data_IF_447587060587
#
_entry.id   IF_447587060587
#
_cell.length_a   1.000
_cell.length_b   1.000
_cell.length_c   1.000
_cell.angle_alpha   90.00
_cell.angle_beta   90.00
_cell.angle_gamma   90.00
#
_symmetry.space_group_name_H-M   'P 1'
#
loop_
_entity.id
_entity.type
_entity.pdbx_description
1 polymer ?
#
# COMPACT_ATOMS: atom_id res chain seq x y z
N UNK A 1 13.66 -17.79 1.40
CA UNK A 1 12.68 -17.39 2.13
C UNK A 1 11.84 -16.93 0.58
N UNK A 2 10.57 -17.30 0.10
CA UNK A 2 9.70 -16.97 -0.83
C UNK A 2 8.74 -16.89 -0.80
N UNK A 3 7.71 -15.87 -1.40
CA UNK A 3 6.41 -16.03 -1.41
C UNK A 3 5.71 -15.90 -2.79
N UNK A 4 5.34 -17.21 -3.53
CA UNK A 4 4.60 -17.09 -4.62
C UNK A 4 3.29 -17.16 -4.74
N UNK A 5 2.53 -17.00 -5.74
CA UNK A 5 1.42 -16.48 -5.95
C UNK A 5 1.32 -17.11 -7.46
N UNK A 6 0.12 -18.24 -7.53
CA UNK A 6 0.42 -18.62 -8.81
C UNK A 6 -1.12 -19.11 -8.86
N UNK A 7 -1.64 -17.84 -10.46
CA UNK A 7 -2.85 -17.87 -10.75
C UNK A 7 -4.44 -17.74 -9.78
N UNK A 8 -4.12 -17.05 -9.13
CA UNK A 8 -4.72 -16.75 -8.01
C UNK A 8 -6.07 -15.87 -7.98
N UNK A 9 -6.90 -16.55 -7.83
CA UNK A 9 -8.51 -15.85 -8.16
C UNK A 9 -9.34 -15.98 -7.32
N UNK A 10 -10.07 -14.94 -7.40
CA UNK A 10 -10.99 -15.14 -5.94
C UNK A 10 -12.26 -14.53 -6.86
N UNK A 11 -14.01 -15.08 -6.82
CA UNK A 11 -14.98 -14.74 -6.83
C UNK A 11 -15.46 -14.98 -5.62
N UNK A 12 -16.62 -13.81 -5.96
CA UNK A 12 -17.68 -13.55 -5.01
C UNK A 12 -19.19 -13.69 -5.82
N UNK A 13 -20.01 -14.75 -5.96
CA UNK A 13 -21.06 -14.78 -6.68
C UNK A 13 -20.15 -14.67 -8.18
N UNK A 14 -21.24 -13.44 -9.00
CA UNK A 14 -20.84 -13.53 -10.55
C UNK A 14 -19.59 -12.47 -10.36
N UNK A 15 -18.88 -11.88 -9.27
CA UNK A 15 -18.17 -10.54 -9.44
C UNK A 15 -16.72 -11.58 -8.99
N UNK A 16 -15.68 -11.02 -9.52
CA UNK A 16 -14.20 -11.62 -9.35
C UNK A 16 -13.78 -10.73 -8.99
N UNK A 17 -13.19 -10.46 -8.37
CA UNK A 17 -12.73 -9.59 -7.34
C UNK A 17 -11.14 -9.48 -7.13
N UNK A 18 -10.08 -10.70 -8.05
CA UNK A 18 -8.63 -11.14 -7.99
C UNK A 18 -9.25 -12.38 -9.30
N UNK A 19 -8.47 -11.50 -10.23
CA UNK A 19 -8.57 -12.75 -11.58
C UNK A 19 -7.21 -13.37 -11.77
N UNK A 20 -6.78 -14.38 -11.81
CA UNK A 20 -5.15 -15.47 -12.19
C UNK A 20 -3.78 -14.11 -11.40
N UNK A 21 -3.79 -13.43 -10.46
CA UNK A 21 -3.55 -13.16 -10.36
C UNK A 21 -1.57 -13.76 -9.97
N UNK A 22 -0.60 -14.06 -10.49
CA UNK A 22 0.61 -14.56 -10.28
C UNK A 22 1.96 -13.45 -10.38
N UNK A 23 2.63 -13.58 -9.11
CA UNK A 23 4.37 -13.15 -8.65
C UNK A 23 4.66 -13.09 -7.69
N UNK A 24 5.97 -13.36 -7.51
CA UNK A 24 6.63 -13.85 -6.38
C UNK A 24 7.70 -12.84 -5.63
N UNK A 25 7.62 -13.30 -4.60
CA UNK A 25 8.10 -12.43 -3.04
C UNK A 25 8.83 -12.72 -2.80
N UNK A 26 10.38 -12.43 -2.49
CA UNK A 26 11.39 -11.79 -1.28
C UNK A 26 11.43 -10.77 -0.70
N UNK A 27 13.06 -11.30 0.09
CA UNK A 27 13.10 -10.57 0.75
C UNK A 27 13.08 -9.22 0.28
N UNK A 28 12.02 -7.94 0.60
CA UNK A 28 12.11 -6.09 0.19
C UNK A 28 10.86 -5.78 0.52
N UNK A 29 10.48 -4.71 0.36
CA UNK A 29 9.10 -3.96 0.33
C UNK A 29 8.46 -3.86 -1.06
N UNK A 30 7.51 -4.25 -0.73
CA UNK A 30 6.34 -4.43 -2.27
C UNK A 30 5.10 -3.52 -2.01
N UNK A 31 5.27 -2.41 -2.71
CA UNK A 31 3.96 -1.55 -3.06
C UNK A 31 2.79 -2.11 -3.94
N UNK A 32 1.57 -2.65 -3.16
CA UNK A 32 0.45 -2.99 -4.24
C UNK A 32 -0.16 -1.30 -4.23
N UNK A 33 -0.43 -0.86 -5.30
CA UNK A 33 -0.76 0.16 -6.22
C UNK A 33 -2.28 0.51 -6.58
N UNK A 34 -3.01 0.99 -6.72
CA UNK A 34 -4.62 0.54 -7.30
C UNK A 34 -5.73 1.68 -6.65
N UNK A 35 -6.73 1.98 -7.49
CA UNK A 35 -7.59 2.54 -6.93
C UNK A 35 -8.65 1.36 -6.12
N UNK A 36 -9.55 2.29 -5.35
CA UNK A 36 -10.56 1.22 -4.18
C UNK A 36 -11.10 0.70 -5.25
N UNK A 37 -11.56 -0.46 -5.08
CA UNK A 37 -12.07 -1.56 -5.70
C UNK A 37 -11.19 -2.23 -6.23
N UNK A 38 -9.71 -2.05 -6.75
CA UNK A 38 -9.27 -2.87 -7.81
C UNK A 38 -9.07 -4.08 -7.15
N UNK A 39 -9.36 -4.77 -5.72
CA UNK A 39 -9.02 -6.05 -5.74
C UNK A 39 -8.20 -6.07 -4.47
N UNK A 40 -7.15 -5.12 -4.18
CA UNK A 40 -6.06 -4.81 -3.06
C UNK A 40 -6.14 -5.82 -1.87
N UNK A 41 -7.30 -5.56 -0.98
CA UNK A 41 -7.97 -5.82 0.03
C UNK A 41 -8.13 -7.29 -0.22
N UNK A 42 -8.74 -8.20 -0.85
CA UNK A 42 -9.21 -9.52 -1.19
C UNK A 42 -8.02 -9.76 -1.71
N UNK A 43 -6.72 -9.82 -2.03
CA UNK A 43 -5.92 -10.44 -2.36
C UNK A 43 -5.07 -10.33 -0.94
N UNK A 44 -4.83 -9.34 -0.35
CA UNK A 44 -4.29 -9.31 1.26
C UNK A 44 -4.65 -9.91 2.17
N UNK A 45 -6.17 -10.33 2.40
CA UNK A 45 -6.85 -11.29 3.02
C UNK A 45 -6.69 -12.90 2.38
N UNK A 46 -6.69 -12.76 1.08
CA UNK A 46 -6.18 -14.67 0.79
C UNK A 46 -4.62 -14.66 1.28
N UNK A 47 -3.65 -13.58 1.36
CA UNK A 47 -2.20 -13.78 1.55
C UNK A 47 -2.03 -14.24 3.24
N UNK A 48 -3.05 -13.18 3.92
CA UNK A 48 -3.36 -13.66 5.14
C UNK A 48 -4.09 -14.85 5.81
N UNK A 49 -4.57 -15.93 4.59
CA UNK A 49 -5.57 -17.19 4.69
C UNK A 49 -6.74 -16.31 5.66
N UNK A 50 -7.29 -15.37 5.56
CA UNK A 50 -8.66 -14.78 6.40
C UNK A 50 -9.67 -15.28 4.98
N UNK A 51 -9.47 -15.16 3.65
CA UNK A 51 -10.48 -15.81 3.15
C UNK A 51 -9.47 -16.84 2.13
N UNK A 52 -9.96 -17.94 1.70
CA UNK A 52 -9.54 -18.99 1.05
C UNK A 52 -9.88 -18.40 -0.68
N UNK A 53 -8.61 -18.50 -1.44
CA UNK A 53 -8.99 -18.49 -3.23
C UNK A 53 -10.15 -19.24 -3.72
N UNK A 54 -10.75 -18.92 -4.92
CA UNK A 54 -11.78 -19.64 -5.40
C UNK A 54 -11.29 -21.28 -6.33
N UNK A 55 -9.59 -20.13 -6.79
CA UNK A 55 -8.79 -20.97 -7.42
C UNK A 55 -7.37 -20.51 -7.57
N UNK A 56 -6.38 -20.97 -8.20
CA UNK A 56 -4.71 -20.69 -8.14
C UNK A 56 -4.13 -21.33 -6.36
N UNK A 57 -3.07 -21.09 -6.05
CA UNK A 57 -2.23 -21.36 -5.14
C UNK A 57 -1.54 -20.31 -4.40
N UNK A 58 -1.18 -20.33 -3.14
CA UNK A 58 0.06 -19.48 -2.45
C UNK A 58 0.62 -20.58 -1.90
N UNK A 59 2.24 -20.31 -2.17
CA UNK A 59 3.49 -20.81 -1.40
C UNK A 59 3.90 -20.35 -1.03
N UNK A 60 4.59 -20.67 0.29
CA UNK A 60 5.93 -20.23 1.26
C UNK A 60 6.64 -21.49 1.02
N UNK A 61 8.31 -20.89 0.32
CA UNK A 61 9.40 -21.88 0.31
C UNK A 61 8.49 -22.96 -0.62
N UNK A 62 7.60 -22.95 -1.31
CA UNK A 62 6.74 -24.35 -2.22
C UNK A 62 5.86 -25.07 -1.91
N UNK A 63 5.54 -24.69 -0.50
CA UNK A 63 4.70 -25.46 0.51
C UNK A 63 3.15 -24.28 0.26
N UNK A 64 1.92 -25.25 0.23
CA UNK A 64 0.70 -24.79 0.10
C UNK A 64 0.44 -24.09 1.67
N UNK A 65 0.26 -22.39 1.76
CA UNK A 65 -0.11 -22.14 2.93
C UNK A 65 -1.27 -22.48 3.51
N UNK A 66 -2.36 -22.96 3.17
CA UNK A 66 -3.45 -23.48 3.23
C UNK A 66 -3.40 -24.85 4.08
N UNK A 67 -2.26 -25.22 3.67
CA UNK A 67 -1.91 -27.08 4.40
C UNK A 67 -0.87 -26.77 5.43
N UNK A 68 -0.44 -25.77 5.50
CA UNK A 68 0.56 -25.05 6.61
C UNK A 68 -0.33 -24.92 7.78
N UNK A 69 -1.16 -24.16 7.78
CA UNK A 69 -1.98 -23.85 8.89
C UNK A 69 -1.64 -23.02 9.92
N UNK A 70 -1.87 -23.57 11.32
CA UNK A 70 -1.18 -22.32 12.51
C UNK A 70 0.81 -22.01 11.87
N UNK A 71 0.95 -23.11 11.02
CA UNK A 71 2.76 -22.75 11.17
C UNK A 71 2.97 -21.61 10.39
N UNK A 72 1.98 -21.08 9.28
CA UNK A 72 1.81 -20.35 8.03
C UNK A 72 1.14 -18.84 8.93
N UNK A 73 0.62 -19.05 9.81
CA UNK A 73 0.17 -17.83 10.70
C UNK A 73 1.11 -17.81 11.87
N UNK A 74 2.11 -18.16 12.08
CA UNK A 74 3.45 -17.80 12.79
C UNK A 74 4.45 -16.65 12.08
N UNK A 75 4.42 -17.11 11.17
CA UNK A 75 5.27 -16.15 9.80
C UNK A 75 4.40 -14.60 9.43
N UNK A 76 3.03 -14.78 9.92
CA UNK A 76 2.42 -13.48 9.78
C UNK A 76 2.55 -12.53 10.54
N UNK A 77 2.37 -10.98 10.12
CA UNK A 77 2.29 -9.53 10.20
C UNK A 77 1.33 -9.35 9.77
N UNK A 78 0.25 -8.63 10.17
CA UNK A 78 -0.78 -8.21 9.36
C UNK A 78 -2.03 -6.83 10.03
N UNK A 79 -2.09 -5.88 9.76
CA UNK A 79 -2.45 -4.53 9.67
C UNK A 79 -3.42 -4.42 9.12
N UNK A 80 -4.74 -4.78 9.23
CA UNK A 80 -6.16 -4.38 8.22
C UNK A 80 -6.27 -3.15 8.41
N UNK A 81 -6.84 -2.17 7.21
CA UNK A 81 -7.18 -1.31 6.81
C UNK A 81 -7.75 -0.48 8.01
N UNK A 82 -8.87 -1.16 8.78
CA UNK A 82 -9.56 -1.09 10.26
C UNK A 82 -9.12 -2.11 10.82
N UNK A 83 -8.06 -1.71 11.89
CA UNK A 83 -8.24 -2.81 12.97
C UNK A 83 -8.72 -2.46 14.45
N UNK A 84 -9.57 -3.39 14.52
CA UNK A 84 -10.09 -3.63 15.80
C UNK A 84 -9.33 -3.29 17.20
N UNK A 85 -9.36 -2.61 17.97
CA UNK A 85 -8.77 -2.42 19.72
C UNK A 85 -9.96 -1.74 20.70
N UNK A 86 -9.26 -2.42 21.75
CA UNK A 86 -10.15 -2.11 23.45
C UNK A 86 -9.55 -0.35 23.32
N UNK A 87 -10.93 0.28 23.43
CA UNK A 87 -10.66 1.38 23.57
C UNK A 87 -10.18 2.00 25.13
N UNK A 88 -10.62 1.10 25.81
CA UNK A 88 -10.42 1.60 27.31
C UNK A 88 -8.71 0.95 27.94
N UNK A 89 -7.69 0.25 27.10
CA UNK A 89 -7.02 -0.14 27.15
C UNK A 89 -6.22 0.73 27.20
N UNK A 90 -4.41 0.65 27.76
CA UNK A 90 -3.44 1.21 27.65
C UNK A 90 -2.92 0.75 26.23
N UNK A 91 -2.07 1.22 25.73
CA UNK A 91 -1.53 0.88 24.41
C UNK A 91 -0.67 -0.24 25.11
N UNK A 92 0.47 -0.56 26.06
CA UNK A 92 1.30 -1.54 26.89
C UNK A 92 -0.01 -2.56 27.06
N UNK A 93 -1.26 -2.48 27.78
CA UNK A 93 -1.84 -3.20 27.91
C UNK A 93 -2.63 -4.19 27.15
N UNK A 94 -2.84 -3.50 25.79
CA UNK A 94 -3.29 -4.01 24.30
C UNK A 94 -2.14 -5.23 23.65
N UNK A 95 -1.21 -4.41 23.76
CA UNK A 95 -0.21 -4.92 23.12
C UNK A 95 0.19 -6.49 23.88
N UNK A 96 0.24 -6.66 25.25
CA UNK A 96 0.39 -7.82 26.03
C UNK A 96 -0.81 -8.47 25.99
N UNK A 97 -1.90 -7.78 25.96
CA UNK A 97 -3.39 -9.06 25.22
C UNK A 97 -2.67 -9.54 24.11
N UNK A 98 -2.56 -9.07 23.47
CA UNK A 98 -2.26 -9.34 21.82
C UNK A 98 -1.47 -10.98 21.79
N UNK A 99 -0.03 -10.13 22.63
CA UNK A 99 0.80 -11.38 22.95
C UNK A 99 0.31 -12.53 23.47
N UNK A 100 -0.49 -12.44 24.47
CA UNK A 100 -0.84 -13.78 25.19
C UNK A 100 -1.73 -14.56 23.99
N UNK A 101 -3.06 -13.99 22.99
CA UNK A 101 -3.74 -14.52 21.82
C UNK A 101 -2.63 -14.92 21.15
N UNK A 102 -1.80 -14.34 20.84
CA UNK A 102 -0.28 -14.84 20.09
C UNK A 102 0.32 -16.40 20.63
N UNK A 103 -0.24 -16.23 21.58
CA UNK A 103 0.72 -17.44 23.03
C UNK A 103 1.86 -17.29 23.27
N UNK A 104 2.69 -15.84 23.50
CA UNK A 104 3.87 -15.26 23.53
C UNK A 104 3.96 -15.46 25.41
N UNK A 105 5.06 -15.93 25.78
CA UNK A 105 4.88 -16.30 27.14
C UNK A 105 5.21 -15.15 27.96
N UNK A 106 4.71 -14.85 28.99
CA UNK A 106 4.73 -13.43 29.64
C UNK A 106 5.81 -12.92 29.70
N UNK A 107 6.50 -13.21 30.44
CA UNK A 107 7.91 -12.59 30.33
C UNK A 107 9.09 -12.21 29.26
N UNK A 108 8.51 -13.54 28.01
CA UNK A 108 9.33 -12.81 26.49
C UNK A 108 8.35 -11.83 26.13
N UNK A 109 6.72 -12.07 25.91
CA UNK A 109 5.87 -10.55 26.21
C UNK A 109 6.67 -9.33 26.46
N UNK A 110 6.76 -9.40 27.89
CA UNK A 110 7.26 -7.74 28.48
C UNK A 110 8.27 -7.53 27.69
N UNK A 111 9.53 -8.30 27.28
CA UNK A 111 10.76 -7.60 26.72
C UNK A 111 10.46 -7.25 25.09
N UNK A 112 9.31 -8.18 24.28
CA UNK A 112 8.87 -7.75 23.17
C UNK A 112 7.96 -6.41 22.91
N UNK A 113 7.29 -6.21 23.48
CA UNK A 113 6.00 -5.05 23.85
C UNK A 113 7.21 -3.81 24.12
N UNK A 114 8.27 -4.14 24.93
CA UNK A 114 8.93 -2.59 25.46
C UNK A 114 9.41 -2.19 24.21
N UNK A 115 10.43 -3.70 23.56
CA UNK A 115 11.25 -3.11 22.41
C UNK A 115 10.24 -2.46 21.07
N UNK A 116 9.06 -2.68 20.69
CA UNK A 116 8.57 -2.51 19.68
C UNK A 116 7.79 -1.54 19.72
N UNK A 117 7.44 -0.62 21.10
CA UNK A 117 7.10 0.40 21.92
C UNK A 117 7.99 1.76 21.37
N UNK A 118 9.06 1.29 21.77
CA UNK A 118 10.62 1.94 21.56
C UNK A 118 10.57 2.59 19.98
N UNK A 119 10.71 1.23 19.11
CA UNK A 119 11.30 1.08 17.56
C UNK A 119 9.34 1.82 16.48
N UNK A 120 8.81 1.73 17.65
CA UNK A 120 7.26 2.63 17.12
C UNK A 120 7.01 4.12 17.70
N UNK A 121 8.11 4.39 18.32
CA UNK A 121 8.23 5.84 18.92
C UNK A 121 6.73 5.78 19.98
N UNK A 122 6.21 4.80 20.77
CA UNK A 122 4.89 4.93 21.80
C UNK A 122 5.36 4.74 23.06
N UNK A 123 6.78 4.10 23.06
CA UNK A 123 7.01 4.02 24.58
C UNK A 123 6.61 5.29 25.53
N UNK A 124 7.40 6.25 25.29
CA UNK A 124 6.87 7.60 26.50
C UNK A 124 5.13 7.26 26.70
N UNK A 125 4.20 7.14 25.87
CA UNK A 125 2.70 7.42 25.58
C UNK A 125 1.98 5.62 25.77
N UNK A 126 2.70 4.97 26.03
CA UNK A 126 2.87 3.50 26.45
C UNK A 126 1.37 3.31 27.32
N UNK A 127 1.00 4.48 28.72
CA UNK A 127 0.27 4.20 29.59
C UNK A 127 -1.01 5.25 28.93
N UNK A 128 -1.03 5.36 27.74
CA UNK A 128 -1.98 6.48 27.42
C UNK A 128 -3.31 5.56 26.69
N UNK A 129 -4.58 5.44 26.92
CA UNK A 129 -5.39 4.33 26.47
C UNK A 129 -5.41 4.64 25.07
N UNK A 130 -6.45 3.67 24.19
CA UNK A 130 -6.09 3.40 22.75
C UNK A 130 -6.90 4.31 22.03
N UNK A 131 -8.39 4.94 22.67
CA UNK A 131 -9.20 5.85 22.66
C UNK A 131 -8.74 7.27 22.44
N UNK A 132 -7.67 7.90 23.19
CA UNK A 132 -7.18 8.39 23.22
C UNK A 132 -5.88 9.18 22.18
N UNK A 133 -5.70 8.24 21.58
CA UNK A 133 -4.27 8.46 20.47
C UNK A 133 -4.79 8.84 19.57
N UNK A 134 -4.26 9.93 18.81
CA UNK A 134 -4.05 9.78 17.05
C UNK A 134 -4.26 9.14 16.33
N UNK A 135 -4.91 9.39 14.88
CA UNK A 135 -4.54 8.31 14.05
C UNK A 135 -2.85 7.80 13.83
N UNK A 136 -2.43 8.62 13.77
CA UNK A 136 -1.00 8.08 13.26
C UNK A 136 -0.28 7.48 14.51
N UNK A 137 -0.63 7.65 15.98
CA UNK A 137 -0.07 7.10 17.14
C UNK A 137 -1.14 5.43 16.82
N UNK A 138 -2.32 5.63 16.51
CA UNK A 138 -3.18 4.29 16.74
C UNK A 138 -2.57 2.84 15.28
N UNK A 139 -2.42 4.07 14.39
CA UNK A 139 -1.19 3.09 13.30
C UNK A 139 0.01 2.15 13.82
N UNK A 140 0.82 3.26 14.11
CA UNK A 140 1.80 2.99 14.90
C UNK A 140 1.57 1.48 15.85
N UNK A 141 0.77 1.86 17.09
CA UNK A 141 0.44 0.50 17.49
C UNK A 141 -0.02 -0.28 17.11
N UNK A 142 -0.62 -0.44 15.43
CA UNK A 142 -1.39 -1.76 15.28
C UNK A 142 -0.03 -2.47 14.53
N UNK A 143 1.03 -1.04 13.83
CA UNK A 143 2.20 -1.96 13.47
C UNK A 143 3.02 -2.91 14.56
N UNK A 144 3.16 -2.39 15.61
CA UNK A 144 3.92 -3.16 17.04
C UNK A 144 3.52 -4.16 17.34
N UNK A 145 1.55 -4.37 17.38
CA UNK A 145 0.48 -5.50 17.30
C UNK A 145 1.36 -6.37 15.94
N UNK A 146 1.02 -6.02 14.64
CA UNK A 146 1.74 -6.91 13.71
C UNK A 146 3.19 -7.81 14.09
N UNK A 147 3.75 -6.79 14.70
CA UNK A 147 5.55 -7.07 15.03
C UNK A 147 5.88 -8.10 16.23
N UNK A 148 4.48 -8.63 16.58
CA UNK A 148 4.71 -8.82 17.85
C UNK A 148 5.32 -10.40 17.85
N UNK A 149 4.72 -10.83 17.00
CA UNK A 149 5.57 -12.37 16.84
C UNK A 149 7.02 -12.56 16.15
N UNK A 150 7.56 -11.66 15.53
CA UNK A 150 9.00 -11.73 14.66
C UNK A 150 8.51 -12.20 13.18
N UNK A 151 7.50 -11.14 12.61
CA UNK A 151 6.95 -12.18 11.28
C UNK A 151 7.90 -12.18 9.94
N UNK A 152 7.73 -12.90 9.28
CA UNK A 152 8.92 -13.13 8.10
C UNK A 152 8.12 -12.46 6.80
N UNK A 153 6.68 -12.43 7.04
CA UNK A 153 5.59 -11.88 6.22
C UNK A 153 5.58 -10.39 6.95
N UNK A 154 4.97 -9.63 6.29
CA UNK A 154 4.39 -8.48 6.92
C UNK A 154 3.58 -7.88 5.67
N UNK A 155 2.04 -7.65 5.99
CA UNK A 155 1.05 -7.48 5.37
C UNK A 155 0.15 -6.36 5.83
N UNK A 156 0.27 -4.87 5.57
CA UNK A 156 0.02 -3.75 5.78
C UNK A 156 -1.42 -3.07 4.77
N UNK A 157 -2.59 -3.19 5.15
CA UNK A 157 -3.70 -2.57 4.42
C UNK A 157 -4.01 -1.28 4.67
N UNK A 158 -3.68 -0.43 3.36
CA UNK A 158 -3.82 1.18 3.31
C UNK A 158 -3.35 1.59 4.64
N UNK A 159 -2.22 1.49 5.51
CA UNK A 159 -1.40 1.57 6.00
C UNK A 159 -1.21 3.18 6.45
N UNK A 160 -1.25 4.06 5.53
CA UNK A 160 -1.38 5.43 5.51
C UNK A 160 -2.53 5.82 5.68
N UNK A 161 -3.63 5.93 5.03
CA UNK A 161 -5.13 6.43 5.09
C UNK A 161 -5.31 7.61 6.32
N UNK A 162 -5.44 8.46 5.87
CA UNK A 162 -6.09 9.48 6.99
C UNK A 162 -4.86 9.78 8.11
N UNK A 163 -3.58 9.42 7.56
CA UNK A 163 -2.35 9.91 7.72
C UNK A 163 -2.16 11.77 7.05
N UNK A 164 -1.59 12.72 8.35
CA UNK A 164 -0.79 13.63 7.91
C UNK A 164 0.14 13.39 6.81
N UNK A 165 1.32 14.57 6.47
CA UNK A 165 2.17 14.22 5.73
C UNK A 165 3.46 14.34 6.69
N UNK A 166 3.85 14.29 7.76
CA UNK A 166 4.64 14.12 8.62
C UNK A 166 4.40 13.09 9.00
N UNK A 167 3.25 12.56 9.67
CA UNK A 167 3.18 11.34 9.95
C UNK A 167 3.41 9.86 8.78
N UNK A 168 2.99 10.63 7.62
CA UNK A 168 3.29 9.22 6.63
C UNK A 168 5.06 9.37 6.47
N UNK A 169 5.83 10.04 6.36
CA UNK A 169 7.34 10.22 6.03
C UNK A 169 7.60 9.25 7.44
N UNK A 170 6.81 9.64 8.94
CA UNK A 170 7.64 8.54 9.45
C UNK A 170 7.06 6.97 9.65
N UNK A 171 5.89 7.27 8.71
CA UNK A 171 5.64 5.40 8.68
C UNK A 171 6.29 4.97 8.40
N UNK A 172 6.70 5.46 6.63
CA UNK A 172 7.83 5.42 5.95
C UNK A 172 9.16 5.10 6.08
N UNK A 173 9.73 5.85 6.94
CA UNK A 173 11.06 5.75 7.35
C UNK A 173 10.68 4.27 8.35
N UNK A 174 9.65 3.95 9.25
CA UNK A 174 9.76 2.97 10.19
C UNK A 174 9.39 1.42 9.40
N UNK A 175 8.97 1.42 7.96
CA UNK A 175 8.66 0.55 7.59
C UNK A 175 10.21 0.27 6.91
N UNK A 176 10.58 0.71 6.54
CA UNK A 176 12.26 1.09 5.95
C UNK A 176 12.96 0.06 7.19
N UNK A 177 12.69 1.04 8.17
CA UNK A 177 13.83 -0.05 9.44
C UNK A 177 13.18 -1.47 9.71
N UNK A 178 11.76 -1.66 9.58
CA UNK A 178 11.22 -3.16 9.51
C UNK A 178 11.48 -4.14 8.87
N UNK A 179 11.85 -3.40 7.74
CA UNK A 179 11.47 -4.43 6.29
C UNK A 179 12.58 -5.80 6.18
N UNK A 180 14.04 -4.86 6.47
CA UNK A 180 15.45 -6.19 6.97
C UNK A 180 15.35 -7.32 6.24
N UNK A 181 15.34 -8.35 7.06
CA UNK A 181 14.88 -9.67 6.59
C UNK A 181 13.72 -10.67 6.29
N UNK A 182 12.66 -9.27 5.68
CA UNK A 182 11.44 -10.00 5.44
C UNK A 182 10.85 -9.72 4.52
N UNK A 183 9.77 -10.07 4.00
CA UNK A 183 8.61 -9.53 2.84
C UNK A 183 7.66 -8.86 3.48
N UNK A 184 7.67 -7.51 3.01
CA UNK A 184 6.68 -6.74 3.11
C UNK A 184 5.75 -5.72 1.93
N UNK A 185 5.02 -6.73 2.11
CA UNK A 185 3.83 -5.86 0.88
C UNK A 185 2.89 -5.27 2.01
N UNK A 186 2.60 -3.67 1.08
CA UNK A 186 1.44 -3.11 1.43
C UNK A 186 1.01 -2.39 0.19
N UNK A 187 -0.37 -2.21 0.30
CA UNK A 187 -1.11 -1.37 -0.34
C UNK A 187 -1.48 -0.49 -0.51
N UNK A 188 -1.81 0.42 -1.44
CA UNK A 188 -1.88 1.93 -0.97
C UNK A 188 -2.86 2.57 -1.99
N UNK A 189 -3.58 3.36 -2.26
CA UNK A 189 -3.64 4.21 -3.80
C UNK A 189 -2.99 5.52 -4.01
N UNK A 190 -1.90 6.03 -2.95
CA UNK A 190 -1.09 7.17 -2.83
C UNK A 190 0.33 6.62 -3.39
N UNK A 191 0.73 7.20 -4.30
CA UNK A 191 1.84 7.22 -5.19
C UNK A 191 3.42 7.38 -4.37
N UNK A 192 3.14 8.55 -3.60
CA UNK A 192 4.28 8.93 -2.72
C UNK A 192 4.60 8.03 -1.16
N UNK A 193 3.81 7.23 -1.27
CA UNK A 193 3.63 6.23 0.32
C UNK A 193 4.71 4.99 -0.33
N UNK A 194 4.50 4.74 -1.69
CA UNK A 194 5.47 3.04 -2.06
C UNK A 194 6.81 4.09 -2.68
N UNK A 195 6.93 5.16 -4.09
CA UNK A 195 8.11 5.44 -4.58
C UNK A 195 9.44 5.72 -4.51
N UNK A 196 9.43 5.54 -2.51
CA UNK A 196 10.32 5.55 -1.88
C UNK A 196 11.06 4.36 -1.32
N UNK A 197 9.99 3.48 -1.18
CA UNK A 197 10.49 2.77 0.01
C UNK A 197 10.26 1.03 -0.81
N UNK A 198 9.57 1.00 -1.49
CA UNK A 198 9.29 -0.17 -2.74
C UNK A 198 10.26 -0.31 -3.63
N UNK A 199 10.81 -1.72 -3.31
CA UNK A 199 11.72 -2.34 -4.00
C UNK A 199 11.09 -2.69 -5.26
N UNK A 200 9.69 -3.13 -5.05
CA UNK A 200 9.06 -3.52 -6.66
C UNK A 200 7.62 -2.88 -6.28
N UNK A 201 6.82 -2.55 -7.22
CA UNK A 201 5.68 -1.67 -7.03
C UNK A 201 4.83 -3.13 -8.17
N UNK A 202 3.54 -3.30 -7.60
CA UNK A 202 2.19 -4.50 -8.06
C UNK A 202 1.39 -3.15 -8.93
N UNK A 203 1.47 -3.20 -9.79
CA UNK A 203 -0.33 -1.90 -10.42
C UNK A 203 -1.33 -2.88 -10.29
N UNK A 204 -2.46 -2.86 -9.28
CA UNK A 204 -3.15 -4.00 -9.35
C UNK A 204 -4.48 -2.80 -10.09
N UNK A 205 -5.49 -3.50 -11.38
CA UNK A 205 -6.31 -2.82 -12.05
C UNK A 205 -7.41 -3.74 -12.11
N UNK A 206 -8.84 -3.70 -12.01
CA UNK A 206 -9.73 -4.70 -12.36
C UNK A 206 -9.80 -5.99 -11.92
N UNK A 207 -8.89 -6.37 -10.23
CA UNK A 207 -8.54 -7.64 -10.11
C UNK A 207 -7.19 -8.70 -10.62
N UNK A 208 -6.74 -7.56 -11.52
CA UNK A 208 -5.34 -8.53 -12.40
C UNK A 208 -4.08 -7.49 -11.83
N UNK A 209 -3.09 -7.75 -12.07
CA UNK A 209 -1.87 -6.82 -11.50
C UNK A 209 -1.79 -6.98 -13.35
N UNK A 210 -1.68 -5.83 -13.52
CA UNK A 210 -1.21 -4.87 -14.80
C UNK A 210 0.44 -4.66 -15.33
N UNK A 211 1.07 -4.32 -14.35
CA UNK A 211 2.52 -4.20 -14.57
C UNK A 211 2.93 -4.47 -12.46
N UNK A 212 4.31 -5.09 -12.83
CA UNK A 212 4.94 -5.19 -11.68
C UNK A 212 6.78 -4.91 -12.29
N UNK A 213 7.22 -4.12 -11.25
CA UNK A 213 8.72 -3.82 -11.72
C UNK A 213 8.83 -2.83 -10.74
N UNK A 214 10.81 -2.43 -10.42
CA UNK A 214 10.84 -1.07 -10.19
C UNK A 214 10.37 0.24 -10.30
N UNK A 215 10.35 0.90 -9.61
CA UNK A 215 9.85 2.21 -10.00
C UNK A 215 10.37 3.15 -11.70
N UNK A 216 11.41 2.80 -11.71
CA UNK A 216 11.66 2.66 -12.75
C UNK A 216 11.36 2.45 -14.26
N UNK A 217 11.31 0.74 -13.87
CA UNK A 217 10.52 0.18 -14.85
C UNK A 217 9.13 0.01 -15.30
N UNK A 218 8.12 0.36 -14.18
CA UNK A 218 7.08 1.01 -13.90
C UNK A 218 6.86 2.37 -15.00
N UNK A 219 7.59 3.55 -14.36
CA UNK A 219 7.53 4.68 -15.15
C UNK A 219 8.04 4.09 -16.79
N UNK A 220 8.92 3.24 -16.94
CA UNK A 220 9.50 3.33 -18.36
C UNK A 220 8.66 2.47 -19.46
N UNK A 221 7.62 1.70 -18.76
CA UNK A 221 6.65 0.59 -19.32
C UNK A 221 5.66 1.70 -20.13
N UNK A 222 5.41 3.09 -19.27
CA UNK A 222 4.09 3.97 -19.86
C UNK A 222 4.65 3.89 -21.59
N UNK A 223 3.64 4.04 -22.13
CA UNK A 223 3.69 4.20 -23.79
C UNK A 223 3.75 5.87 -24.46
N UNK A 224 2.98 6.88 -23.78
CA UNK A 224 2.59 7.92 -23.60
C UNK A 224 4.10 8.60 -22.93
N UNK A 225 4.20 9.77 -23.66
CA UNK A 225 5.28 10.75 -23.27
C UNK A 225 4.87 12.05 -22.43
N UNK A 226 5.23 12.60 -21.07
CA UNK A 226 4.78 13.76 -20.42
C UNK A 226 5.21 14.76 -21.29
N UNK A 227 4.64 16.03 -21.70
CA UNK A 227 4.58 17.10 -21.55
C UNK A 227 3.84 17.95 -21.17
N UNK A 228 4.98 19.39 -20.73
CA UNK A 228 4.66 20.26 -20.14
C UNK A 228 4.44 21.66 -21.64
N UNK A 229 3.29 22.67 -21.02
CA UNK A 229 3.69 23.78 -21.83
C UNK A 229 2.56 24.69 -21.01
N UNK A 230 2.56 25.90 -21.67
CA UNK A 230 1.97 27.28 -20.76
C UNK A 230 0.55 27.49 -21.58
N UNK A 231 -0.53 28.09 -20.96
CA UNK A 231 -1.89 28.31 -21.39
C UNK A 231 -2.66 29.01 -21.64
N UNK A 232 -2.87 30.10 -22.14
CA UNK A 232 -3.72 31.59 -22.36
C UNK A 232 -5.29 30.46 -21.25
N UNK A 233 -5.68 31.22 -20.27
CA UNK A 233 -7.11 31.19 -19.73
C UNK A 233 -8.00 30.32 -20.46
N UNK A 234 -8.36 31.15 -21.68
CA UNK A 234 -9.03 30.95 -22.50
C UNK A 234 -9.04 29.31 -23.61
N UNK A 235 -7.86 28.48 -23.32
CA UNK A 235 -7.49 27.88 -24.12
C UNK A 235 -8.06 26.38 -23.28
N UNK A 236 -7.93 26.22 -21.97
CA UNK A 236 -7.50 25.61 -20.56
C UNK A 236 -8.17 24.73 -20.93
N UNK A 237 -9.93 24.47 -21.01
CA UNK A 237 -10.82 24.01 -21.04
C UNK A 237 -10.76 22.99 -22.29
N UNK A 238 -9.81 23.41 -23.63
CA UNK A 238 -10.21 22.85 -24.97
C UNK A 238 -9.02 21.90 -24.77
N UNK A 239 -7.94 22.11 -23.82
CA UNK A 239 -6.78 21.05 -23.76
C UNK A 239 -7.49 19.76 -22.89
N UNK A 240 -8.01 20.28 -21.59
CA UNK A 240 -8.65 19.63 -20.70
C UNK A 240 -9.44 18.42 -21.08
N UNK A 241 -10.18 18.50 -22.70
CA UNK A 241 -11.01 17.99 -23.34
C UNK A 241 -10.06 16.77 -24.36
N UNK A 242 -9.08 17.36 -24.92
CA UNK A 242 -7.87 16.82 -25.43
C UNK A 242 -7.62 16.00 -25.27
N UNK A 243 -6.96 16.11 -24.16
CA UNK A 243 -5.72 15.34 -23.11
C UNK A 243 -6.18 14.58 -21.90
N UNK A 244 -5.23 14.01 -21.60
CA UNK A 244 -5.10 13.45 -20.38
C UNK A 244 -3.99 14.31 -19.41
N UNK A 245 -4.80 15.39 -18.68
CA UNK A 245 -4.45 16.02 -17.66
C UNK A 245 -3.76 15.62 -16.57
N UNK A 246 -2.61 15.82 -16.43
CA UNK A 246 -1.78 15.26 -15.60
C UNK A 246 -1.56 16.40 -13.77
N UNK A 247 -1.77 17.57 -14.48
CA UNK A 247 -1.83 18.63 -13.53
C UNK A 247 -1.55 19.74 -14.14
N UNK A 248 -2.57 20.83 -13.08
CA UNK A 248 -2.91 22.43 -13.65
C UNK A 248 -2.14 22.80 -13.02
N UNK A 249 -1.58 23.93 -12.99
CA UNK A 249 -0.53 24.86 -12.27
C UNK A 249 -0.98 26.34 -12.82
N UNK A 250 -1.58 27.07 -11.86
CA UNK A 250 -2.33 28.41 -11.95
C UNK A 250 -0.37 29.30 -12.33
N UNK A 251 -0.69 30.02 -13.72
CA UNK A 251 0.22 31.24 -13.59
C UNK A 251 -0.19 32.33 -13.84
N UNK A 252 0.31 33.61 -14.04
CA UNK A 252 -0.01 34.49 -14.19
C UNK A 252 -0.46 34.73 -16.00
N UNK A 253 -1.98 34.68 -16.22
CA UNK A 253 -2.29 34.96 -17.47
C UNK A 253 -3.07 33.82 -18.11
N UNK A 254 -2.82 32.61 -17.02
CA UNK A 254 -3.10 31.33 -17.62
C UNK A 254 -2.80 30.10 -16.84
N UNK A 255 -2.28 29.22 -17.36
CA UNK A 255 -1.88 27.90 -16.27
C UNK A 255 -0.80 27.10 -17.36
N UNK A 256 0.09 26.56 -16.68
CA UNK A 256 0.94 25.42 -17.28
C UNK A 256 0.32 23.84 -17.18
N UNK A 257 0.14 23.32 -18.16
CA UNK A 257 -0.34 22.12 -17.75
C UNK A 257 0.90 20.91 -17.94
N UNK A 258 0.57 19.97 -17.28
CA UNK A 258 0.93 18.78 -17.45
C UNK A 258 0.28 17.54 -18.08
N UNK A 259 1.02 17.13 -19.46
CA UNK A 259 0.15 16.18 -19.73
C UNK A 259 0.85 15.07 -20.50
N UNK A 260 -0.32 13.55 -20.50
CA UNK A 260 0.26 12.53 -21.48
C UNK A 260 -0.60 12.37 -22.84
N UNK A 261 0.64 12.49 -23.56
CA UNK A 261 0.68 12.23 -24.91
C UNK A 261 1.35 11.41 -25.78
N UNK A 262 1.14 10.79 -27.17
CA UNK A 262 1.93 10.15 -28.04
C UNK A 262 2.47 11.07 -28.99
N UNK A 263 1.93 12.30 -29.18
CA UNK A 263 2.25 12.97 -29.82
C UNK A 263 2.46 14.69 -29.37
N UNK A 264 3.40 15.31 -29.87
CA UNK A 264 3.71 16.84 -29.12
C UNK A 264 2.32 17.58 -29.17
N UNK A 265 1.87 18.11 -27.97
CA UNK A 265 0.63 19.47 -27.90
C UNK A 265 0.73 20.37 -28.71
N UNK A 266 1.21 20.75 -28.74
CA UNK A 266 1.73 21.86 -29.49
C UNK A 266 3.43 22.46 -29.52
N UNK A 267 3.97 23.57 -30.38
CA UNK A 267 4.82 24.09 -30.68
C UNK A 267 6.02 24.66 -29.23
N UNK A 268 5.04 24.71 -28.54
CA UNK A 268 5.47 25.35 -27.07
C UNK A 268 5.98 24.44 -25.85
N UNK A 269 5.17 23.02 -26.19
CA UNK A 269 5.06 21.96 -25.44
C UNK A 269 6.42 21.21 -25.40
N UNK A 270 7.37 21.33 -24.05
CA UNK A 270 8.40 20.63 -23.95
C UNK A 270 8.69 19.03 -23.05
N UNK A 271 8.91 17.77 -23.65
CA UNK A 271 8.80 16.65 -23.12
C UNK A 271 9.91 16.94 -21.91
N UNK A 272 8.80 16.35 -20.87
CA UNK A 272 10.07 15.99 -19.20
C UNK A 272 9.75 14.62 -18.70
N UNK A 273 10.32 14.03 -18.18
CA UNK A 273 10.38 12.84 -17.42
C UNK A 273 9.25 12.15 -17.36
N UNK A 274 8.90 11.12 -17.25
CA UNK A 274 7.40 10.68 -16.24
C UNK A 274 7.65 10.38 -15.36
N UNK A 275 6.68 10.42 -14.28
CA UNK A 275 6.60 10.32 -13.02
C UNK A 275 5.72 8.90 -12.90
N UNK A 276 5.42 8.30 -11.25
CA UNK A 276 4.63 7.34 -11.45
C UNK A 276 3.64 7.95 -11.01
N UNK A 277 3.14 9.01 -10.61
CA UNK A 277 1.99 9.76 -10.46
C UNK A 277 1.11 10.02 -11.85
N UNK A 278 2.38 10.04 -12.97
CA UNK A 278 1.83 9.96 -14.01
C UNK A 278 1.16 8.78 -14.57
N UNK A 279 1.95 7.86 -14.28
CA UNK A 279 1.69 6.19 -14.37
C UNK A 279 0.38 5.85 -14.20
N UNK A 280 0.45 6.22 -13.08
CA UNK A 280 -0.89 6.16 -12.00
C UNK A 280 -2.32 6.63 -12.74
N UNK A 281 -1.58 8.04 -13.38
CA UNK A 281 -3.11 8.68 -14.19
C UNK A 281 -3.19 8.05 -15.71
N UNK A 282 -2.22 7.66 -16.36
CA UNK A 282 -2.42 6.69 -17.26
C UNK A 282 -3.59 5.71 -17.13
N UNK A 283 -3.40 4.41 -16.25
CA UNK A 283 -3.96 3.61 -16.20
C UNK A 283 -5.32 3.69 -15.51
N UNK A 284 -5.65 4.99 -14.50
CA UNK A 284 -6.79 4.60 -13.88
C UNK A 284 -7.44 6.09 -14.27
N UNK A 285 -6.81 7.16 -15.08
CA UNK A 285 -7.64 7.98 -15.56
C UNK A 285 -8.55 8.97 -14.35
N UNK A 286 -9.52 9.62 -14.72
CA UNK A 286 -10.28 10.38 -13.70
C UNK A 286 -10.99 9.48 -12.69
N UNK A 287 -10.87 8.10 -12.61
CA UNK A 287 -11.62 7.77 -11.48
C UNK A 287 -10.73 8.01 -10.36
N UNK A 288 -9.27 8.06 -10.46
CA UNK A 288 -8.10 8.22 -9.49
C UNK A 288 -9.02 9.72 -8.56
N UNK A 289 -9.65 10.64 -9.04
CA UNK A 289 -10.32 11.85 -8.44
C UNK A 289 -11.50 11.89 -8.08
N UNK A 290 -12.33 11.17 -7.81
CA UNK A 290 -13.47 10.87 -7.33
C UNK A 290 -14.05 9.86 -6.14
N UNK A 291 -13.03 9.46 -5.83
CA UNK A 291 -12.97 9.01 -4.34
C UNK A 291 -13.15 9.68 -2.77
N UNK A 292 -12.49 10.91 -3.24
CA UNK A 292 -12.63 12.26 -2.53
C UNK A 292 -14.16 12.71 -2.13
N UNK A 293 -15.26 12.33 -2.70
CA UNK A 293 -16.71 12.93 -2.33
C UNK A 293 -17.36 11.60 -2.35
N UNK A 294 -17.25 11.00 -1.39
CA UNK A 294 -18.15 9.91 -0.86
C UNK A 294 -17.95 10.43 0.68
N UNK A 295 -18.92 11.12 1.27
CA UNK A 295 -19.35 11.44 2.62
C UNK A 295 -20.17 10.55 3.35
#
# INVERSE_FOLDING_TARGET
MELTICDLTKEFGSFRAVDRVSFTMTNGVYGLLGVNGAGKTTLMRMLTTLIKPTDGEILWDGQDVFKMDGQYRKLLGYLPQDFGYYPDFSIYDYLMYIASIKGIRPAAAKERVKLLLKQVDLFRARHKKMKNLSGGMKRRAGIAQAMLNDPKILILDEPTAGLDPSERIRFRNLISELSGDRIVLLSTHIVSDIEYIANEILLMKDGCITISGTADEVVSSMPERVWTFSVPKAQIDAYLKAYKVANIKTIPGGAELRVLSTVRPNSAAVEVEATLEDVFLYYFGESAGNDDVAV
#
